data_IF_511617557582
#
_entry.id   IF_511617557582
#
_cell.length_a   1.000
_cell.length_b   1.000
_cell.length_c   1.000
_cell.angle_alpha   90.00
_cell.angle_beta   90.00
_cell.angle_gamma   90.00
#
_symmetry.space_group_name_H-M   'P 1'
#
loop_
_entity.id
_entity.type
_entity.pdbx_description
1 polymer ?
#
# COMPACT_ATOMS: atom_id res chain seq x y z
N UNK A 1 -12.73 -5.01 72.99
CA UNK A 1 -12.15 -3.76 71.37
C UNK A 1 -10.78 -4.53 71.16
N UNK A 2 -10.82 -5.91 70.44
CA UNK A 2 -9.88 -5.90 69.44
C UNK A 2 -10.10 -6.53 68.05
N UNK A 3 -10.50 -5.60 67.16
CA UNK A 3 -10.94 -6.31 65.84
C UNK A 3 -9.84 -6.24 64.44
N UNK A 4 -9.53 -7.52 64.28
CA UNK A 4 -8.55 -7.13 62.17
C UNK A 4 -7.95 -8.17 62.12
N UNK A 5 -8.82 -9.76 62.39
CA UNK A 5 -7.59 -10.88 61.25
C UNK A 5 -7.24 -10.21 60.28
N UNK A 6 -6.45 -10.76 59.91
CA UNK A 6 -5.67 -10.58 58.56
C UNK A 6 -6.81 -11.69 57.62
N UNK A 7 -6.89 -11.27 56.30
CA UNK A 7 -7.32 -12.12 55.22
C UNK A 7 -6.90 -11.44 53.82
N UNK A 8 -6.00 -11.84 53.28
CA UNK A 8 -6.23 -11.81 52.08
C UNK A 8 -6.99 -12.16 51.45
N UNK A 9 -7.52 -11.13 50.53
CA UNK A 9 -8.21 -11.50 48.98
C UNK A 9 -7.52 -10.65 48.20
N UNK A 10 -6.98 -11.57 47.19
CA UNK A 10 -6.30 -11.36 46.27
C UNK A 10 -7.73 -10.93 45.34
N UNK A 11 -7.57 -9.58 45.09
CA UNK A 11 -8.44 -9.16 43.76
C UNK A 11 -8.36 -9.35 42.27
N UNK A 12 -8.78 -10.57 42.14
CA UNK A 12 -8.27 -10.90 41.10
C UNK A 12 -8.60 -10.35 39.95
N UNK A 13 -7.34 -10.32 39.11
CA UNK A 13 -7.40 -9.63 37.56
C UNK A 13 -9.05 -10.56 36.23
N UNK A 14 -9.74 -9.35 36.57
CA UNK A 14 -10.78 -9.79 35.79
C UNK A 14 -11.01 -8.74 34.93
N UNK A 15 -10.52 -9.64 33.75
CA UNK A 15 -11.76 -8.85 32.40
C UNK A 15 -10.38 -8.71 31.34
N UNK A 16 -9.35 -9.91 30.49
CA UNK A 16 -8.77 -10.21 29.42
C UNK A 16 -9.92 -11.42 28.68
N UNK A 17 -10.61 -11.40 28.69
CA UNK A 17 -11.14 -12.68 28.12
C UNK A 17 -12.30 -11.79 27.25
N UNK A 18 -11.86 -11.64 26.51
CA UNK A 18 -12.31 -10.87 25.03
C UNK A 18 -13.38 -11.65 24.76
N UNK A 19 -15.14 -11.32 24.65
CA UNK A 19 -16.21 -12.02 24.13
C UNK A 19 -16.14 -12.65 23.33
N UNK A 20 -16.24 -14.04 23.32
CA UNK A 20 -15.78 -15.32 22.29
C UNK A 20 -16.60 -14.50 20.91
N UNK A 21 -18.17 -13.99 21.09
CA UNK A 21 -18.52 -13.50 20.04
C UNK A 21 -18.00 -12.22 19.16
N UNK A 22 -17.37 -11.21 19.83
CA UNK A 22 -16.37 -10.39 19.33
C UNK A 22 -15.39 -10.55 18.58
N UNK A 23 -14.61 -11.92 19.16
CA UNK A 23 -13.42 -13.22 18.35
C UNK A 23 -14.04 -13.40 17.36
N UNK A 24 -15.28 -14.26 16.82
CA UNK A 24 -15.56 -14.30 15.88
C UNK A 24 -15.90 -14.02 14.96
N UNK A 25 -16.57 -12.23 15.17
CA UNK A 25 -16.78 -11.20 14.33
C UNK A 25 -15.94 -10.48 13.92
N UNK A 26 -14.66 -10.34 14.52
CA UNK A 26 -13.47 -10.35 14.00
C UNK A 26 -12.51 -11.07 12.91
N UNK A 27 -12.70 -12.43 13.81
CA UNK A 27 -12.01 -13.42 12.82
C UNK A 27 -12.93 -13.31 11.32
N UNK A 28 -14.32 -13.47 11.35
CA UNK A 28 -14.92 -13.09 10.16
C UNK A 28 -14.46 -11.82 9.45
N UNK A 29 -14.89 -10.73 9.59
CA UNK A 29 -14.55 -9.76 8.95
C UNK A 29 -12.69 -9.66 8.70
N UNK A 30 -11.70 -9.99 9.33
CA UNK A 30 -10.24 -10.86 8.84
C UNK A 30 -10.25 -11.21 7.25
N UNK A 31 -11.30 -12.72 7.37
CA UNK A 31 -11.29 -13.44 6.13
C UNK A 31 -11.76 -12.78 4.96
N UNK A 32 -13.18 -11.79 5.45
CA UNK A 32 -13.58 -11.13 4.57
C UNK A 32 -12.78 -10.12 3.99
N UNK A 33 -11.89 -9.77 4.54
CA UNK A 33 -10.78 -8.65 3.89
C UNK A 33 -10.06 -9.30 2.80
N UNK A 34 -9.14 -10.08 3.58
CA UNK A 34 -8.35 -11.00 2.61
C UNK A 34 -8.83 -11.37 1.17
N UNK A 35 -10.33 -12.02 1.71
CA UNK A 35 -10.74 -12.33 0.53
C UNK A 35 -11.26 -11.38 -0.99
N UNK A 36 -11.66 -9.97 -0.52
CA UNK A 36 -11.43 -8.78 -0.98
C UNK A 36 -10.34 -8.50 -1.56
N UNK A 37 -9.36 -8.24 -0.73
CA UNK A 37 -7.72 -8.24 -0.97
C UNK A 37 -7.29 -9.05 -2.53
N UNK A 38 -7.73 -10.16 -2.32
CA UNK A 38 -7.64 -11.47 -3.50
C UNK A 38 -7.89 -10.94 -4.63
N UNK A 39 -9.65 -10.79 -4.37
CA UNK A 39 -10.77 -10.20 -5.85
C UNK A 39 -9.88 -8.90 -6.05
N UNK A 40 -9.35 -7.97 -5.42
CA UNK A 40 -8.74 -6.77 -5.39
C UNK A 40 -7.41 -7.31 -6.92
N UNK A 41 -6.57 -8.17 -6.61
CA UNK A 41 -5.46 -8.70 -7.19
C UNK A 41 -6.18 -9.24 -8.56
N UNK A 42 -6.81 -10.09 -9.17
CA UNK A 42 -7.37 -10.65 -9.96
C UNK A 42 -8.39 -9.51 -10.21
N UNK A 43 -9.10 -8.71 -10.18
CA UNK A 43 -9.94 -8.06 -10.87
C UNK A 43 -8.31 -6.92 -11.52
N UNK A 44 -7.99 -6.46 -10.81
CA UNK A 44 -6.39 -5.70 -11.09
C UNK A 44 -5.69 -6.21 -12.82
N UNK A 45 -5.22 -7.49 -12.24
CA UNK A 45 -4.96 -8.33 -13.66
C UNK A 45 -5.60 -8.55 -14.85
N UNK A 46 -6.81 -8.40 -14.33
CA UNK A 46 -7.67 -9.33 -15.81
C UNK A 46 -7.29 -7.55 -16.45
N UNK A 47 -8.21 -6.62 -15.62
CA UNK A 47 -8.06 -5.54 -16.01
C UNK A 47 -6.86 -4.76 -17.01
N UNK A 48 -5.46 -5.44 -16.80
CA UNK A 48 -4.35 -4.89 -17.32
C UNK A 48 -4.49 -6.10 -18.68
N UNK A 49 -4.62 -7.39 -18.65
CA UNK A 49 -4.68 -7.81 -19.66
C UNK A 49 -6.09 -7.76 -21.09
N UNK A 50 -7.17 -7.06 -20.42
CA UNK A 50 -7.86 -5.99 -21.21
C UNK A 50 -7.25 -4.99 -21.77
N UNK A 51 -6.80 -3.96 -21.10
CA UNK A 51 -5.67 -2.74 -21.79
C UNK A 51 -5.19 -3.48 -22.62
N UNK A 52 -4.39 -3.83 -22.31
CA UNK A 52 -2.96 -4.52 -23.48
C UNK A 52 -3.61 -4.61 -24.52
N UNK A 53 -4.68 -5.81 -24.42
CA UNK A 53 -5.40 -6.20 -25.69
C UNK A 53 -5.99 -4.97 -26.53
N UNK A 54 -6.67 -4.09 -26.04
CA UNK A 54 -7.18 -2.57 -26.53
C UNK A 54 -5.86 -1.72 -27.28
N UNK A 55 -4.53 -1.24 -26.53
CA UNK A 55 -3.39 -1.32 -26.91
C UNK A 55 -2.79 -1.81 -28.49
N UNK A 56 -3.54 -3.27 -27.87
CA UNK A 56 -2.57 -4.41 -29.08
C UNK A 56 -3.60 -3.79 -30.77
N UNK A 57 -4.62 -3.65 -30.34
CA UNK A 57 -5.86 -3.48 -31.36
C UNK A 57 -5.70 -2.12 -32.24
N UNK A 58 -5.10 -1.15 -30.95
CA UNK A 58 -4.54 -0.07 -31.68
C UNK A 58 -3.64 0.20 -32.34
N UNK A 59 -3.26 -0.60 -32.02
CA UNK A 59 -1.47 -0.32 -32.86
C UNK A 59 -1.71 -1.24 -34.21
N UNK A 60 -2.56 -2.11 -34.22
CA UNK A 60 -3.21 -3.12 -35.85
C UNK A 60 -3.62 -2.22 -36.23
N UNK A 61 -4.67 -1.50 -35.79
CA UNK A 61 -5.98 -0.99 -36.63
C UNK A 61 -5.97 0.66 -37.02
N UNK A 62 -5.45 1.44 -36.04
CA UNK A 62 -4.92 2.85 -35.57
C UNK A 62 -6.03 2.70 -34.38
N UNK A 63 -5.09 4.48 -34.16
CA UNK A 63 -5.71 4.59 -32.36
C UNK A 63 -7.51 5.45 -32.99
N UNK A 64 -7.75 5.46 -34.24
CA UNK A 64 -9.10 6.21 -34.73
C UNK A 64 -10.36 5.46 -34.34
N UNK A 65 -9.98 3.65 -34.15
CA UNK A 65 -10.67 2.53 -34.02
C UNK A 65 -11.35 2.82 -32.53
N UNK A 66 -10.61 3.67 -31.81
CA UNK A 66 -10.91 3.68 -30.06
C UNK A 66 -11.58 4.96 -30.03
N UNK A 67 -12.49 5.31 -29.19
CA UNK A 67 -13.36 6.21 -28.69
C UNK A 67 -12.08 7.01 -27.74
N UNK A 68 -12.39 8.44 -27.54
CA UNK A 68 -11.91 8.98 -26.61
C UNK A 68 -11.94 8.74 -25.04
N UNK A 69 -12.54 8.49 -24.75
CA UNK A 69 -12.94 7.61 -23.71
C UNK A 69 -12.21 6.37 -23.69
N UNK A 70 -12.10 5.56 -24.36
CA UNK A 70 -11.48 4.18 -24.07
C UNK A 70 -9.50 4.88 -24.34
N UNK A 71 -9.57 5.88 -25.24
CA UNK A 71 -8.14 6.36 -25.00
C UNK A 71 -7.34 6.33 -23.63
N UNK A 72 -8.15 7.22 -23.00
CA UNK A 72 -8.17 7.71 -21.78
C UNK A 72 -7.77 6.66 -20.97
N UNK A 73 -8.61 5.94 -20.79
CA UNK A 73 -8.11 4.58 -20.10
C UNK A 73 -7.74 3.71 -20.01
N UNK A 74 -6.90 3.67 -21.36
CA UNK A 74 -5.80 3.10 -21.78
C UNK A 74 -4.42 3.73 -21.25
N UNK A 75 -4.55 4.71 -21.30
CA UNK A 75 -3.61 6.18 -20.72
C UNK A 75 -2.60 6.39 -22.06
N UNK A 76 -3.63 6.33 -23.28
CA UNK A 76 -3.50 6.93 -24.66
C UNK A 76 -3.78 8.08 -24.97
N UNK A 77 -4.20 8.63 -24.61
CA UNK A 77 -4.80 10.18 -24.70
C UNK A 77 -4.17 11.08 -24.42
N UNK A 78 -3.13 10.77 -23.95
CA UNK A 78 -1.96 11.57 -23.31
C UNK A 78 -1.83 12.92 -23.77
N UNK A 79 -3.08 13.64 -24.72
CA UNK A 79 -2.95 14.92 -25.06
C UNK A 79 -2.41 15.97 -23.54
N UNK A 80 -1.96 15.45 -23.28
CA UNK A 80 -1.68 16.26 -21.61
C UNK A 80 -1.81 15.99 -20.28
N UNK A 81 -2.62 15.36 -20.46
CA UNK A 81 -3.16 14.85 -18.74
C UNK A 81 -1.79 13.86 -18.29
N UNK A 82 -0.53 14.08 -17.91
CA UNK A 82 0.23 13.61 -17.09
C UNK A 82 -0.39 12.71 -15.88
N UNK A 83 -0.12 11.66 -15.68
CA UNK A 83 -0.39 11.33 -14.20
C UNK A 83 -0.54 12.02 -12.95
N UNK A 84 -1.52 12.53 -12.13
CA UNK A 84 -1.40 13.44 -11.21
C UNK A 84 -0.29 12.08 -10.21
N UNK A 85 0.36 13.33 -9.01
CA UNK A 85 1.75 12.96 -8.56
C UNK A 85 1.44 11.74 -7.80
N UNK A 86 0.73 11.81 -7.37
CA UNK A 86 0.32 10.25 -6.32
C UNK A 86 0.34 9.11 -7.34
N UNK A 87 -0.60 9.07 -7.79
CA UNK A 87 -0.45 7.79 -9.43
C UNK A 87 0.72 7.72 -9.74
N UNK A 88 1.63 9.17 -10.04
CA UNK A 88 3.15 8.14 -10.66
C UNK A 88 4.18 7.73 -9.24
N UNK A 89 3.66 8.00 -7.80
CA UNK A 89 4.17 7.24 -6.88
C UNK A 89 3.73 5.71 -6.84
N UNK A 90 2.48 5.90 -7.17
CA UNK A 90 1.92 4.20 -7.11
C UNK A 90 2.79 3.44 -8.08
N UNK A 91 3.04 4.20 -9.04
CA UNK A 91 3.39 3.31 -10.46
C UNK A 91 4.98 2.92 -10.31
N UNK A 92 5.72 3.89 -9.53
CA UNK A 92 7.03 3.84 -9.60
C UNK A 92 7.15 2.43 -8.23
N UNK A 93 6.19 2.59 -7.15
CA UNK A 93 6.38 1.89 -6.29
C UNK A 93 6.06 0.34 -6.62
N UNK A 94 4.93 0.18 -7.23
CA UNK A 94 4.13 -1.05 -8.26
C UNK A 94 5.37 -1.93 -8.95
N UNK A 95 5.90 -0.79 -9.87
CA UNK A 95 6.90 -1.41 -10.63
C UNK A 95 8.49 -2.05 -10.12
N UNK A 96 8.53 -1.50 -9.16
CA UNK A 96 9.86 -2.17 -8.06
C UNK A 96 10.30 -3.14 -7.80
N UNK A 97 11.23 -3.67 -8.04
CA UNK A 97 11.08 -5.09 -7.40
C UNK A 97 11.90 -5.30 -6.12
N UNK A 98 12.43 -4.08 -5.34
CA UNK A 98 12.83 -3.48 -4.47
C UNK A 98 12.43 -2.45 -3.88
N UNK A 99 12.47 -2.70 -2.05
CA UNK A 99 11.77 -1.23 -1.40
C UNK A 99 12.87 0.00 -2.12
N UNK A 100 12.40 1.33 -2.42
CA UNK A 100 12.45 2.40 -2.54
C UNK A 100 12.82 3.91 -2.13
N UNK A 101 14.33 4.01 -1.64
CA UNK A 101 14.44 5.40 -0.97
C UNK A 101 12.90 6.65 -1.54
N UNK A 102 12.75 7.79 -0.65
CA UNK A 102 12.05 9.21 -1.86
C UNK A 102 12.87 9.99 -2.76
N UNK A 103 13.85 9.57 -2.61
CA UNK A 103 15.31 9.88 -3.51
C UNK A 103 15.12 9.27 -4.80
N UNK A 104 15.27 8.10 -4.74
CA UNK A 104 15.34 6.93 -5.80
C UNK A 104 14.14 7.24 -6.88
N UNK A 105 12.36 7.10 -5.92
CA UNK A 105 11.49 7.30 -6.27
C UNK A 105 11.30 8.81 -7.20
N UNK A 106 11.85 9.36 -6.59
CA UNK A 106 11.97 11.32 -7.20
C UNK A 106 13.13 10.63 -8.81
N UNK A 107 14.04 9.90 -8.69
CA UNK A 107 14.86 9.52 -9.82
C UNK A 107 13.92 9.00 -10.65
N UNK A 108 13.21 7.19 -10.27
CA UNK A 108 12.68 7.33 -11.10
C UNK A 108 11.10 7.81 -12.10
N UNK A 109 10.74 8.91 -11.30
CA UNK A 109 9.76 10.00 -11.85
C UNK A 109 10.13 10.60 -12.56
N UNK A 110 11.34 11.60 -12.59
CA UNK A 110 12.28 12.81 -13.63
C UNK A 110 12.65 11.35 -14.55
N UNK A 111 12.61 10.60 -14.44
CA UNK A 111 13.39 9.92 -15.88
C UNK A 111 11.89 9.33 -16.86
N UNK A 112 11.06 8.90 -16.01
CA UNK A 112 9.55 8.21 -17.00
C UNK A 112 8.62 9.30 -17.36
N UNK A 113 8.50 10.89 -16.07
CA UNK A 113 7.64 11.32 -16.19
C UNK A 113 8.00 12.72 -15.39
N UNK A 114 8.95 13.05 -16.50
CA UNK A 114 9.83 14.39 -16.12
C UNK A 114 8.56 15.75 -15.06
N UNK A 115 7.69 16.16 -16.44
CA UNK A 115 6.66 17.15 -16.17
C UNK A 115 6.06 16.76 -14.79
N UNK A 116 5.73 16.08 -13.81
CA UNK A 116 4.86 15.40 -12.77
C UNK A 116 6.00 16.06 -11.85
N UNK A 117 7.09 16.34 -11.91
CA UNK A 117 8.11 17.13 -10.40
C UNK A 117 8.27 18.22 -10.93
N UNK A 118 8.54 19.10 -11.77
CA UNK A 118 8.42 20.32 -12.35
C UNK A 118 7.04 20.86 -11.62
N UNK A 119 6.20 20.86 -11.11
CA UNK A 119 4.94 21.40 -10.58
C UNK A 119 5.27 21.51 -9.28
N UNK A 120 6.02 21.07 -8.35
CA UNK A 120 6.84 21.16 -7.05
C UNK A 120 7.69 21.62 -6.98
N UNK A 121 7.61 22.58 -5.66
CA UNK A 121 8.76 22.99 -5.16
C UNK A 121 9.48 22.97 -4.45
N UNK A 122 9.15 21.45 -4.17
CA UNK A 122 10.02 20.61 -3.34
C UNK A 122 9.43 18.89 -3.55
N UNK A 123 10.04 18.55 -4.88
CA UNK A 123 9.73 17.17 -5.06
C UNK A 123 9.66 15.94 -4.39
N UNK A 124 11.30 16.49 -3.26
CA UNK A 124 11.48 15.01 -2.04
C UNK A 124 10.57 15.17 -1.18
N UNK A 125 10.10 16.35 -0.67
CA UNK A 125 8.76 16.40 0.37
C UNK A 125 7.88 15.82 -0.09
N UNK A 126 7.31 16.09 -1.08
CA UNK A 126 5.73 15.82 -1.87
C UNK A 126 6.09 13.97 -1.98
N UNK A 127 7.06 13.92 -2.81
CA UNK A 127 6.95 12.22 -2.61
C UNK A 127 7.13 11.99 -1.38
N UNK A 128 7.59 12.13 -0.25
CA UNK A 128 7.92 11.65 1.00
C UNK A 128 6.26 11.82 2.02
N UNK A 129 5.77 13.05 1.63
CA UNK A 129 4.55 13.03 1.99
C UNK A 129 3.50 11.89 1.35
N UNK A 130 3.33 11.93 0.01
CA UNK A 130 2.52 10.79 -0.50
C UNK A 130 2.99 9.13 -0.42
N UNK A 131 4.20 9.24 0.18
CA UNK A 131 4.63 7.23 0.24
C UNK A 131 4.00 7.30 1.75
N UNK A 132 4.17 8.19 2.65
CA UNK A 132 3.88 8.00 3.72
C UNK A 132 2.13 8.00 3.64
N UNK A 133 1.52 8.69 3.03
CA UNK A 133 -0.13 8.53 2.90
C UNK A 133 -0.45 7.06 2.38
N UNK A 134 0.53 6.55 1.28
CA UNK A 134 0.10 5.12 0.86
C UNK A 134 0.19 3.76 2.13
N UNK A 135 1.11 4.74 2.60
CA UNK A 135 1.47 3.76 4.21
C UNK A 135 -0.14 3.90 4.98
N UNK A 136 -0.39 5.17 5.34
CA UNK A 136 -1.38 4.96 6.23
C UNK A 136 -2.89 4.58 5.11
N UNK A 137 -2.60 4.39 4.43
CA UNK A 137 -3.84 3.32 3.68
C UNK A 137 -3.56 1.72 3.07
N UNK A 138 -2.51 1.96 4.07
CA UNK A 138 -2.09 0.13 3.57
C UNK A 138 -1.56 -0.47 2.36
N UNK A 139 -1.24 0.93 1.00
CA UNK A 139 -0.74 0.26 -0.29
C UNK A 139 0.76 0.39 -0.38
N UNK A 140 1.29 0.82 0.60
CA UNK A 140 2.64 0.58 1.42
C UNK A 140 3.04 0.17 2.35
N UNK A 141 4.32 -0.06 2.51
CA UNK A 141 4.59 -0.98 3.61
C UNK A 141 6.64 0.40 4.17
N UNK A 142 6.78 0.84 5.08
CA UNK A 142 7.95 1.17 5.63
C UNK A 142 8.74 -0.02 5.72
N UNK A 143 10.35 0.14 5.23
CA UNK A 143 10.99 -0.98 5.32
C UNK A 143 12.54 -0.22 6.02
N UNK A 144 13.19 -0.74 6.60
CA UNK A 144 14.50 -0.09 6.98
C UNK A 144 15.63 -0.99 6.23
N UNK A 145 16.51 -0.50 5.41
CA UNK A 145 17.37 -1.30 4.06
C UNK A 145 18.55 -1.23 5.49
N UNK A 146 19.45 -2.09 4.78
CA UNK A 146 20.66 -2.50 5.15
C UNK A 146 21.83 -1.45 5.61
N UNK A 147 21.59 -0.66 5.12
CA UNK A 147 22.03 0.82 5.40
C UNK A 147 21.56 1.64 6.32
N UNK A 148 20.55 1.26 7.08
CA UNK A 148 19.86 2.04 8.36
C UNK A 148 18.83 2.91 7.23
N UNK A 149 18.60 2.98 6.30
CA UNK A 149 17.87 3.79 5.47
C UNK A 149 16.67 3.56 5.66
N UNK A 150 16.05 4.42 5.06
CA UNK A 150 13.98 4.42 5.27
C UNK A 150 14.21 4.60 3.81
N UNK A 151 13.30 3.03 3.62
CA UNK A 151 12.44 2.78 2.04
C UNK A 151 10.86 2.30 2.29
N UNK A 152 10.62 2.44 1.13
CA UNK A 152 9.23 1.70 0.63
C UNK A 152 8.99 0.91 0.15
N UNK A 153 8.08 -0.10 0.34
CA UNK A 153 7.62 -1.03 -0.47
C UNK A 153 5.79 -1.26 -0.89
N UNK A 154 6.24 -1.51 -2.12
CA UNK A 154 4.27 -1.91 -2.32
C UNK A 154 3.91 -3.18 -1.65
N UNK A 155 2.90 -2.83 -1.45
CA UNK A 155 2.52 -4.15 -1.06
C UNK A 155 1.24 -5.64 -1.92
N UNK A 156 2.43 -6.09 -2.65
CA UNK A 156 1.67 -6.76 -3.99
C UNK A 156 0.98 -7.82 -2.76
N UNK A 157 0.89 -8.57 -1.78
CA UNK A 157 0.39 -9.37 -0.90
C UNK A 157 0.58 -9.13 0.44
N UNK A 158 -0.51 -8.48 1.35
CA UNK A 158 -1.07 -8.31 2.89
C UNK A 158 -0.39 -8.98 3.47
N UNK A 159 -0.18 -10.23 3.15
CA UNK A 159 -0.01 -11.86 3.90
C UNK A 159 1.39 -11.75 4.24
N UNK A 160 2.75 -10.55 3.89
CA UNK A 160 3.73 -10.08 4.72
C UNK A 160 3.59 -9.09 5.50
N UNK A 161 2.75 -8.35 6.10
CA UNK A 161 2.46 -7.24 6.69
C UNK A 161 2.40 -7.87 7.91
N UNK A 162 2.65 -8.89 8.63
CA UNK A 162 2.54 -9.47 9.97
C UNK A 162 3.67 -9.99 10.72
N UNK A 163 4.87 -10.41 9.90
CA UNK A 163 6.25 -11.11 9.98
C UNK A 163 6.93 -9.75 10.70
N UNK A 164 6.72 -8.63 10.65
CA UNK A 164 8.11 -7.83 10.90
C UNK A 164 7.38 -7.23 12.30
N UNK A 165 6.57 -6.85 13.37
CA UNK A 165 5.85 -6.55 14.18
C UNK A 165 6.01 -7.23 15.45
N UNK A 166 6.15 -8.66 15.17
CA UNK A 166 6.17 -9.64 16.44
C UNK A 166 7.96 -10.19 16.55
N UNK A 167 8.81 -9.43 15.48
CA UNK A 167 9.89 -9.72 16.02
C UNK A 167 11.23 -8.63 16.88
N UNK A 168 10.31 -7.55 17.19
CA UNK A 168 10.95 -6.57 17.32
C UNK A 168 10.46 -6.36 19.36
N UNK A 169 9.46 -7.22 19.97
CA UNK A 169 9.06 -6.97 21.07
C UNK A 169 9.85 -8.24 22.04
N UNK A 170 11.27 -9.08 21.76
CA UNK A 170 11.87 -10.01 22.46
C UNK A 170 12.97 -10.20 21.95
N UNK A 171 13.88 -8.92 22.96
CA UNK A 171 15.24 -9.11 23.50
C UNK A 171 15.33 -8.27 24.69
N UNK A 172 15.41 -8.91 25.74
CA UNK A 172 15.54 -9.23 27.04
C UNK A 172 16.21 -10.00 27.15
N UNK A 173 17.60 -9.74 27.83
CA UNK A 173 18.31 -10.52 28.88
C UNK A 173 18.81 -9.97 29.88
#
# INVERSE_FOLDING_TARGET
MDNGRGASQTVRNAGTNGDPHVQEVVKAAHEELRQLMRQRAEVMKRIGTVKQTIVGLANLFGDDVLSDELLELVDRKSGGRQPGFTKACRMVLMEADKPLGAREVCDQIQQRMPPILVRHKDPLASVTTVLNRLVEYGEARTVLRENGRRAWQWVSDPTQSEFTASRAGGMSA
#
